data_IF_114535066780
#
_entry.id   IF_114535066780
#
_cell.length_a   1.000
_cell.length_b   1.000
_cell.length_c   1.000
_cell.angle_alpha   90.00
_cell.angle_beta   90.00
_cell.angle_gamma   90.00
#
_symmetry.space_group_name_H-M   'P 1'
#
loop_
_entity.id
_entity.type
_entity.pdbx_description
1 polymer ?
#
# COMPACT_ATOMS: atom_id res chain seq x y z
N UNK A 1 36.69 7.79 -16.98
CA UNK A 1 35.68 8.42 -17.30
C UNK A 1 34.34 8.07 -16.46
N UNK A 2 34.24 8.62 -16.01
CA UNK A 2 32.79 8.30 -15.27
C UNK A 2 31.89 8.61 -15.72
N UNK A 3 31.17 7.86 -16.29
CA UNK A 3 29.79 7.30 -16.81
C UNK A 3 28.51 8.54 -15.46
N UNK A 4 28.49 9.08 -16.11
CA UNK A 4 27.31 10.10 -15.15
C UNK A 4 25.84 9.64 -15.17
N UNK A 5 25.73 8.63 -14.03
CA UNK A 5 24.41 7.66 -13.45
C UNK A 5 23.43 8.86 -13.27
N UNK A 6 23.90 10.00 -13.69
CA UNK A 6 22.07 10.68 -13.27
C UNK A 6 21.18 11.02 -14.14
N UNK A 7 21.38 10.30 -15.62
CA UNK A 7 20.29 10.21 -16.54
C UNK A 7 19.80 8.95 -16.67
N UNK A 8 20.62 7.68 -15.75
CA UNK A 8 19.61 6.62 -15.32
C UNK A 8 18.95 6.53 -14.36
N UNK A 9 19.44 7.29 -13.45
CA UNK A 9 18.27 7.52 -11.84
C UNK A 9 17.45 8.23 -12.51
N UNK A 10 17.30 9.32 -13.48
CA UNK A 10 16.00 10.07 -14.06
C UNK A 10 14.70 9.43 -14.50
N UNK A 11 15.70 8.53 -15.29
CA UNK A 11 14.28 7.44 -16.13
C UNK A 11 13.59 6.26 -14.85
N UNK A 12 14.31 5.91 -13.72
CA UNK A 12 14.04 5.38 -12.73
C UNK A 12 12.55 6.15 -12.33
N UNK A 13 12.43 7.20 -12.84
CA UNK A 13 11.26 8.09 -12.15
C UNK A 13 10.00 7.76 -12.57
N UNK A 14 9.90 7.12 -14.05
CA UNK A 14 8.86 7.59 -14.87
C UNK A 14 8.51 6.21 -15.32
N UNK A 15 9.21 4.66 -15.10
CA UNK A 15 8.85 3.86 -15.62
C UNK A 15 8.48 2.68 -14.31
N UNK A 16 7.29 2.14 -14.68
CA UNK A 16 7.46 0.57 -13.73
C UNK A 16 7.66 -0.58 -13.99
N UNK A 17 8.24 -1.00 -12.62
CA UNK A 17 9.06 -2.08 -13.09
C UNK A 17 8.28 -3.41 -12.75
N UNK A 18 7.59 -4.21 -13.80
CA UNK A 18 7.38 -5.68 -13.82
C UNK A 18 7.98 -6.19 -13.12
N UNK A 19 7.73 -7.78 -12.23
CA UNK A 19 8.51 -8.91 -11.89
C UNK A 19 7.90 -10.16 -12.92
N UNK A 20 8.39 -10.81 -13.96
CA UNK A 20 8.27 -11.70 -15.09
C UNK A 20 8.70 -12.91 -13.91
N UNK A 21 7.65 -13.51 -12.97
CA UNK A 21 8.32 -14.75 -12.28
C UNK A 21 7.57 -16.24 -13.22
N UNK A 22 8.15 -17.31 -12.83
CA UNK A 22 8.26 -18.35 -14.02
C UNK A 22 6.86 -19.11 -13.56
N UNK A 23 6.14 -19.32 -14.80
CA UNK A 23 4.80 -19.90 -14.87
C UNK A 23 4.03 -20.93 -13.50
N UNK A 24 5.39 -21.78 -13.14
CA UNK A 24 4.94 -22.36 -12.27
C UNK A 24 5.14 -21.91 -10.83
N UNK A 25 5.93 -21.00 -10.58
CA UNK A 25 5.98 -20.18 -8.99
C UNK A 25 4.71 -18.94 -9.38
N UNK A 26 4.04 -18.80 -10.78
CA UNK A 26 2.55 -17.73 -10.48
C UNK A 26 1.78 -19.13 -10.20
N UNK A 27 1.49 -19.93 -10.33
CA UNK A 27 0.54 -21.00 -10.48
C UNK A 27 0.24 -21.45 -8.97
N UNK A 28 1.41 -21.34 -8.10
CA UNK A 28 1.95 -22.20 -6.98
C UNK A 28 1.34 -20.80 -5.99
N UNK A 29 1.74 -19.43 -6.39
CA UNK A 29 1.44 -18.12 -5.73
C UNK A 29 -0.04 -18.09 -5.43
N UNK A 30 -0.84 -18.43 -6.52
CA UNK A 30 -1.98 -18.44 -6.86
C UNK A 30 -2.87 -19.29 -6.23
N UNK A 31 -2.42 -20.58 -5.73
CA UNK A 31 -3.07 -21.50 -5.41
C UNK A 31 -2.71 -21.61 -4.05
N UNK A 32 -1.85 -20.86 -3.28
CA UNK A 32 -1.76 -20.18 -2.28
C UNK A 32 -2.88 -19.35 -1.74
N UNK A 33 -2.63 -18.12 -2.71
CA UNK A 33 -3.54 -16.93 -2.56
C UNK A 33 -5.07 -17.49 -2.33
N UNK A 34 -5.24 -18.68 -3.22
CA UNK A 34 -6.90 -18.92 -2.76
C UNK A 34 -7.60 -19.42 -1.89
N UNK A 35 -6.91 -20.00 -0.93
CA UNK A 35 -6.61 -20.69 0.30
C UNK A 35 -6.61 -19.94 1.16
N UNK A 36 -5.74 -18.48 1.14
CA UNK A 36 -5.68 -17.29 2.11
C UNK A 36 -7.12 -16.15 2.23
N UNK A 37 -7.48 -16.39 0.82
CA UNK A 37 -8.01 -15.36 0.41
C UNK A 37 -9.10 -14.48 1.01
N UNK A 38 -9.78 -15.60 1.91
CA UNK A 38 -10.74 -15.56 2.69
C UNK A 38 -10.41 -14.88 4.15
N UNK A 39 -9.42 -15.27 4.78
CA UNK A 39 -8.60 -14.53 6.30
C UNK A 39 -8.33 -13.37 5.42
N UNK A 40 -7.91 -13.14 4.92
CA UNK A 40 -7.05 -11.93 4.18
C UNK A 40 -8.40 -10.95 3.80
N UNK A 41 -9.75 -11.31 3.10
CA UNK A 41 -10.55 -10.61 2.88
C UNK A 41 -11.20 -9.66 4.29
N UNK A 42 -11.44 -11.03 5.19
CA UNK A 42 -12.33 -10.69 6.60
C UNK A 42 -11.49 -9.63 7.78
N UNK A 43 -10.09 -9.86 7.03
CA UNK A 43 -9.00 -9.03 8.47
C UNK A 43 -9.28 -7.83 7.86
N UNK A 44 -9.48 -7.37 6.51
CA UNK A 44 -9.70 -6.02 5.95
C UNK A 44 -11.05 -5.22 6.39
N UNK A 45 -10.41 -4.29 7.11
CA UNK A 45 -11.67 -3.29 6.99
C UNK A 45 -12.23 -2.01 6.29
N UNK A 46 -13.51 -1.82 6.27
CA UNK A 46 -14.40 -1.47 5.43
C UNK A 46 -14.03 -0.15 4.58
N UNK A 47 -13.24 0.55 4.74
CA UNK A 47 -12.18 2.06 4.62
C UNK A 47 -11.45 1.25 3.38
N UNK A 48 -10.79 -0.32 3.63
CA UNK A 48 -10.23 -0.63 2.42
C UNK A 48 -10.53 -1.10 1.04
N UNK A 49 -10.98 -0.19 -0.16
CA UNK A 49 -11.74 -0.77 -1.08
C UNK A 49 -10.66 -1.39 -2.10
N UNK A 50 -9.18 -1.63 -2.21
CA UNK A 50 -8.10 -1.83 -2.91
C UNK A 50 -8.36 -3.59 -3.25
N UNK A 51 -8.25 -3.93 -4.44
CA UNK A 51 -8.40 -5.10 -4.85
C UNK A 51 -9.49 -6.85 -3.71
N UNK A 52 -10.13 -5.87 -3.33
CA UNK A 52 -11.19 -6.28 -2.62
C UNK A 52 -12.85 -6.58 -3.49
N UNK A 53 -13.30 -7.68 -2.74
CA UNK A 53 -14.67 -8.50 -3.98
C UNK A 53 -15.48 -7.57 -3.68
N UNK A 54 -16.13 -7.17 -4.38
CA UNK A 54 -17.22 -6.00 -4.15
C UNK A 54 -17.18 -4.84 -3.80
N UNK A 55 -16.23 -4.54 -3.61
CA UNK A 55 -15.76 -3.12 -3.29
C UNK A 55 -15.12 -2.19 -4.92
N UNK A 56 -15.42 -1.25 -5.01
CA UNK A 56 -14.76 0.03 -5.90
C UNK A 56 -14.74 0.89 -5.92
N UNK A 57 -13.65 1.49 -6.19
CA UNK A 57 -13.30 2.93 -5.95
C UNK A 57 -14.33 4.49 -6.67
N UNK A 58 -15.58 3.51 -6.79
CA UNK A 58 -17.06 4.22 -6.90
C UNK A 58 -17.52 4.65 -5.61
N UNK A 59 -17.59 3.54 -4.62
CA UNK A 59 -17.95 3.82 -3.39
C UNK A 59 -17.56 4.63 -2.84
N UNK A 60 -15.83 5.21 -2.76
CA UNK A 60 -15.23 6.02 -2.19
C UNK A 60 -15.20 7.33 -3.05
N UNK A 61 -15.47 7.31 -4.09
CA UNK A 61 -16.08 8.68 -4.39
C UNK A 61 -17.37 9.66 -4.42
N UNK A 62 -18.26 8.41 -3.87
CA UNK A 62 -19.54 8.44 -3.67
C UNK A 62 -19.29 8.89 -1.78
N UNK A 63 -18.77 8.35 -0.91
CA UNK A 63 -18.56 8.60 0.15
C UNK A 63 -17.87 10.20 0.05
N UNK A 64 -16.55 10.76 -0.63
CA UNK A 64 -16.47 11.67 -0.69
C UNK A 64 -17.14 13.13 -1.05
N UNK A 65 -17.61 12.52 -2.26
CA UNK A 65 -19.02 13.59 -2.41
C UNK A 65 -19.86 13.69 -1.35
N UNK A 66 -20.15 12.90 -0.65
CA UNK A 66 -21.46 12.42 0.47
C UNK A 66 -20.74 13.27 2.04
N UNK A 67 -19.58 13.29 2.21
CA UNK A 67 -18.90 14.27 2.80
C UNK A 67 -19.14 15.68 2.91
N UNK A 68 -18.37 16.03 1.29
CA UNK A 68 -18.62 17.20 1.12
C UNK A 68 -19.85 18.02 0.64
N UNK A 69 -20.90 17.47 0.58
CA UNK A 69 -22.45 17.89 0.36
C UNK A 69 -22.72 17.91 1.57
N UNK A 70 -22.73 17.38 2.88
CA UNK A 70 -23.07 16.91 4.24
C UNK A 70 -22.33 17.59 5.03
N UNK A 71 -21.07 18.28 4.61
CA UNK A 71 -20.09 19.17 5.53
C UNK A 71 -20.70 20.97 5.19
N UNK A 72 -20.83 20.86 3.84
CA UNK A 72 -21.07 21.93 2.84
C UNK A 72 -23.11 22.55 3.52
N UNK A 73 -23.26 21.04 4.01
CA UNK A 73 -24.92 21.42 4.28
C UNK A 73 -24.93 21.64 5.54
N UNK A 74 -24.17 21.34 6.50
CA UNK A 74 -24.28 21.29 8.13
C UNK A 74 -22.85 22.70 8.36
N UNK A 75 -22.53 23.09 7.42
CA UNK A 75 -21.46 24.15 7.75
C UNK A 75 -20.77 23.44 8.49
N UNK A 76 -20.19 22.64 8.66
CA UNK A 76 -18.73 21.43 9.47
C UNK A 76 -17.67 21.64 8.51
N UNK A 77 -16.70 21.74 9.16
CA UNK A 77 -15.26 21.99 8.64
C UNK A 77 -14.69 20.42 7.80
N UNK A 78 -14.38 20.38 6.91
CA UNK A 78 -14.09 19.61 6.47
C UNK A 78 -12.51 19.24 5.06
N UNK A 79 -11.76 18.48 6.04
CA UNK A 79 -10.72 18.34 5.21
C UNK A 79 -10.08 17.40 4.94
N UNK A 80 -9.74 16.87 3.40
CA UNK A 80 -9.36 15.78 2.90
C UNK A 80 -8.11 15.77 2.42
N UNK A 81 -7.20 14.97 2.66
CA UNK A 81 -5.78 14.74 2.40
C UNK A 81 -5.43 13.47 1.89
N UNK A 82 -5.10 13.91 0.48
CA UNK A 82 -5.07 12.67 -0.39
C UNK A 82 -3.05 12.20 -0.76
N UNK A 83 -2.85 10.78 -0.18
CA UNK A 83 -1.43 10.89 -0.10
C UNK A 83 -1.46 9.59 -0.92
N UNK A 84 -0.20 9.93 -2.10
CA UNK A 84 0.10 9.01 -3.22
C UNK A 84 1.34 8.45 -2.80
N UNK A 85 1.75 7.33 -2.69
CA UNK A 85 2.65 6.41 -2.28
C UNK A 85 3.85 5.91 -3.59
N UNK A 86 4.38 6.55 -3.89
CA UNK A 86 5.70 6.74 -5.17
C UNK A 86 6.47 5.45 -4.28
N UNK A 87 5.98 4.68 -5.67
CA UNK A 87 6.28 3.02 -5.53
C UNK A 87 6.24 2.06 -4.72
N UNK A 88 5.17 2.17 -4.03
CA UNK A 88 4.50 1.37 -2.77
C UNK A 88 4.79 0.12 -2.24
N UNK A 89 4.79 -0.63 -3.46
CA UNK A 89 5.00 -1.83 -3.48
C UNK A 89 6.56 -2.25 -3.24
N UNK A 90 7.04 -1.65 -4.27
CA UNK A 90 9.11 -1.79 -3.67
C UNK A 90 9.39 -1.28 -2.65
N UNK A 91 8.75 -0.64 -1.50
CA UNK A 91 9.33 -0.19 -0.66
C UNK A 91 9.22 -1.10 0.52
N UNK A 92 8.46 -2.07 0.55
CA UNK A 92 7.52 -3.06 1.52
C UNK A 92 8.86 -3.65 2.46
N UNK A 93 9.51 -4.06 3.48
CA UNK A 93 9.79 -5.25 3.99
C UNK A 93 9.10 -6.02 4.16
N UNK A 94 9.79 -7.30 3.54
CA UNK A 94 9.25 -8.82 3.43
C UNK A 94 8.94 -8.84 4.48
N UNK A 95 9.78 -9.02 5.68
CA UNK A 95 9.68 -9.38 7.30
C UNK A 95 8.15 -8.69 7.67
N UNK A 96 7.70 -7.36 7.52
CA UNK A 96 6.50 -7.15 7.95
C UNK A 96 5.46 -7.49 7.54
N UNK A 97 5.67 -7.86 5.87
CA UNK A 97 4.31 -8.48 5.29
C UNK A 97 4.47 -10.23 6.10
N UNK A 98 5.45 -11.15 6.77
CA UNK A 98 4.98 -12.00 7.47
C UNK A 98 4.42 -11.93 8.18
N UNK A 99 4.59 -10.41 9.72
CA UNK A 99 4.41 -10.76 10.46
C UNK A 99 2.28 -9.89 10.43
N UNK A 100 2.58 -9.27 9.38
CA UNK A 100 1.32 -8.52 9.00
C UNK A 100 0.00 -10.00 8.76
N UNK A 101 0.55 -10.97 7.82
CA UNK A 101 -0.44 -12.18 7.67
C UNK A 101 -0.66 -13.09 8.89
N UNK A 102 0.50 -13.09 9.84
CA UNK A 102 0.41 -14.01 11.32
C UNK A 102 -1.01 -13.72 12.02
N UNK A 103 -0.81 -12.41 12.00
CA UNK A 103 -1.35 -11.05 13.33
C UNK A 103 -3.12 -11.18 12.05
N UNK A 104 -3.18 -11.14 11.12
CA UNK A 104 -4.52 -11.40 10.19
C UNK A 104 -4.90 -13.34 9.91
N UNK A 105 -4.51 -13.63 10.92
CA UNK A 105 -5.07 -15.29 11.23
C UNK A 105 -4.69 -16.62 10.38
N UNK A 106 -3.55 -15.84 8.89
CA UNK A 106 -3.18 -16.51 8.12
C UNK A 106 -2.33 -17.92 8.70
N UNK A 107 -2.62 -18.99 8.79
CA UNK A 107 -1.67 -20.09 9.27
C UNK A 107 -0.43 -20.50 8.84
N UNK A 108 0.57 -20.49 9.90
CA UNK A 108 1.84 -20.64 9.51
C UNK A 108 2.94 -21.05 8.50
N UNK A 109 1.63 -22.64 7.85
CA UNK A 109 1.83 -23.46 7.08
C UNK A 109 2.30 -22.60 5.76
N UNK A 110 1.34 -21.47 5.65
CA UNK A 110 0.99 -20.88 4.04
C UNK A 110 2.31 -19.87 4.51
N UNK A 111 2.75 -18.94 5.39
CA UNK A 111 3.66 -17.92 5.73
C UNK A 111 4.61 -18.24 5.09
N UNK A 112 5.23 -19.75 5.79
CA UNK A 112 6.41 -19.95 6.05
C UNK A 112 6.87 -20.50 4.27
N UNK A 113 5.85 -21.07 3.59
CA UNK A 113 6.07 -21.01 1.75
C UNK A 113 6.16 -19.71 1.53
N UNK A 114 5.17 -18.87 1.56
CA UNK A 114 5.30 -17.58 1.28
C UNK A 114 7.18 -16.90 1.48
N UNK A 115 7.57 -17.07 2.63
CA UNK A 115 8.70 -16.67 3.25
C UNK A 115 9.57 -17.23 2.46
N UNK A 116 9.55 -18.74 1.97
CA UNK A 116 10.60 -19.80 1.09
C UNK A 116 10.65 -18.78 -0.42
N UNK A 117 9.13 -18.58 -0.83
CA UNK A 117 9.43 -17.86 -2.53
C UNK A 117 9.87 -16.84 -2.15
N UNK A 118 10.60 -16.20 -1.18
CA UNK A 118 11.25 -14.68 -1.22
C UNK A 118 12.92 -15.31 -0.69
N UNK A 119 13.28 -16.15 -0.69
CA UNK A 119 14.31 -16.30 -0.47
C UNK A 119 14.97 -16.74 -1.49
N UNK A 120 16.66 -16.18 -1.21
CA UNK A 120 17.03 -15.67 -2.37
C UNK A 120 17.03 -15.78 -3.45
N UNK A 121 16.42 -14.49 -3.61
CA UNK A 121 15.52 -14.19 -5.33
C UNK A 121 16.46 -13.41 -5.94
N UNK A 122 17.07 -13.45 -7.16
CA UNK A 122 17.72 -12.10 -7.84
C UNK A 122 17.38 -12.12 -8.69
N UNK A 123 17.39 -11.18 -9.96
CA UNK A 123 16.50 -10.32 -10.90
C UNK A 123 17.92 -10.43 -11.86
N UNK A 124 17.78 -10.57 -13.05
CA UNK A 124 18.80 -10.39 -14.49
C UNK A 124 18.61 -9.07 -15.12
N UNK A 125 18.94 -8.92 -14.95
CA UNK A 125 18.65 -7.08 -16.02
C UNK A 125 20.13 -7.29 -17.54
N UNK A 126 19.24 -7.33 -18.59
CA UNK A 126 19.84 -7.54 -19.70
C UNK A 126 20.01 -6.02 -20.15
N UNK A 127 21.07 -5.40 -20.04
CA UNK A 127 21.64 -4.18 -20.51
C UNK A 127 22.32 -4.39 -21.74
N UNK A 128 22.46 -3.73 -22.85
CA UNK A 128 23.60 -4.05 -24.39
C UNK A 128 24.38 -4.58 -24.08
N UNK A 129 25.43 -4.63 -23.22
CA UNK A 129 26.52 -5.17 -23.15
C UNK A 129 26.87 -6.61 -22.35
N UNK A 130 26.30 -6.69 -21.42
CA UNK A 130 26.43 -7.49 -20.12
C UNK A 130 25.42 -7.22 -18.99
N UNK A 131 24.77 -8.84 -18.99
CA UNK A 131 23.66 -9.28 -17.72
C UNK A 131 24.09 -8.93 -16.35
N UNK A 132 23.39 -7.99 -15.73
CA UNK A 132 23.66 -7.64 -13.92
C UNK A 132 23.04 -8.10 -13.07
N UNK A 133 23.06 -9.04 -12.83
CA UNK A 133 22.73 -9.73 -11.47
C UNK A 133 22.15 -9.07 -10.34
N UNK A 134 21.20 -8.80 -10.04
CA UNK A 134 20.59 -8.20 -8.54
C UNK A 134 20.18 -8.64 -7.65
N UNK A 135 20.59 -8.95 -6.80
CA UNK A 135 19.69 -9.80 -5.54
C UNK A 135 18.33 -8.74 -5.23
N UNK A 136 16.99 -9.10 -4.93
CA UNK A 136 15.53 -8.59 -4.80
C UNK A 136 15.96 -8.80 -3.11
N UNK A 137 15.78 -7.96 -2.27
CA UNK A 137 15.52 -8.25 -0.40
C UNK A 137 14.56 -7.59 0.01
N UNK A 138 13.94 -6.83 -1.37
CA UNK A 138 12.40 -5.67 -0.74
C UNK A 138 11.58 -5.92 -1.85
N UNK A 139 10.29 -5.02 -1.60
CA UNK A 139 9.06 -5.20 -1.93
C UNK A 139 8.14 -6.69 -2.09
N UNK A 140 7.24 -6.13 -2.70
CA UNK A 140 6.51 -7.46 -3.41
C UNK A 140 6.25 -6.97 -4.53
N UNK A 141 6.05 -8.41 -5.45
CA UNK A 141 6.90 -8.60 -6.37
C UNK A 141 5.63 -7.68 -7.69
N UNK A 142 5.75 -6.96 -8.05
CA UNK A 142 4.64 -6.23 -9.09
C UNK A 142 4.44 -7.34 -10.63
N UNK A 143 3.30 -7.79 -10.54
CA UNK A 143 2.74 -8.80 -11.21
C UNK A 143 2.84 -10.14 -11.02
N UNK A 144 2.93 -10.36 -9.83
CA UNK A 144 2.72 -11.69 -9.09
C UNK A 144 1.27 -11.48 -8.43
N UNK A 145 0.61 -12.71 -9.05
CA UNK A 145 -1.35 -12.46 -8.32
C UNK A 145 -1.32 -12.62 -7.23
N UNK A 146 -0.42 -12.82 -6.05
CA UNK A 146 -0.61 -12.40 -4.59
C UNK A 146 -0.10 -10.97 -4.23
N UNK A 147 0.72 -10.73 -4.71
CA UNK A 147 1.32 -9.09 -4.35
C UNK A 147 0.02 -8.09 -4.15
N UNK A 148 -0.93 -7.88 -4.92
CA UNK A 148 -1.66 -7.06 -4.60
C UNK A 148 -2.71 -7.21 -3.30
N UNK A 149 -2.63 -8.37 -2.95
CA UNK A 149 -3.65 -8.97 -1.13
C UNK A 149 -2.38 -8.80 -0.17
N UNK A 150 -1.00 -8.62 -0.59
CA UNK A 150 -0.16 -9.11 0.33
C UNK A 150 0.21 -6.83 0.97
N UNK A 151 -0.09 -6.66 0.10
CA UNK A 151 0.45 -4.78 0.18
C UNK A 151 -0.63 -4.48 1.31
N UNK A 152 -1.89 -4.46 0.77
CA UNK A 152 -3.14 -4.39 1.61
C UNK A 152 -3.14 -4.78 3.11
N UNK A 153 -2.75 -6.00 3.28
CA UNK A 153 -2.49 -6.93 3.97
C UNK A 153 -1.40 -5.97 5.53
N UNK A 154 -0.43 -5.48 5.08
CA UNK A 154 0.96 -5.04 5.17
C UNK A 154 0.60 -2.90 5.67
N UNK A 155 -0.41 -2.60 4.75
CA UNK A 155 -0.77 -1.43 5.20
C UNK A 155 -1.77 -1.84 6.58
N UNK A 156 -2.65 -2.29 6.86
CA UNK A 156 -3.70 -2.46 7.60
C UNK A 156 -2.87 -2.79 8.86
N UNK A 157 -1.86 -3.79 8.85
CA UNK A 157 -1.29 -4.36 10.20
C UNK A 157 -0.39 -3.06 10.58
N UNK A 158 -0.65 -1.77 10.25
CA UNK A 158 0.26 -0.82 10.72
C UNK A 158 -0.73 0.11 10.82
N UNK A 159 -1.97 0.22 10.12
CA UNK A 159 -3.04 1.34 10.18
C UNK A 159 -3.88 0.98 11.53
N UNK A 160 -3.55 -0.18 11.67
CA UNK A 160 -4.45 -0.12 13.06
C UNK A 160 -3.15 0.35 14.95
N UNK A 161 -2.38 0.42 13.97
CA UNK A 161 -1.37 0.61 14.90
C UNK A 161 -1.20 2.32 15.41
N UNK A 162 -1.50 2.97 14.34
CA UNK A 162 -1.70 4.37 14.27
C UNK A 162 -2.86 4.77 14.93
N UNK A 163 -2.21 5.68 15.94
CA UNK A 163 -2.94 6.18 17.33
C UNK A 163 -3.65 7.01 16.28
N UNK A 164 -4.51 7.50 15.74
CA UNK A 164 -5.08 8.80 15.10
C UNK A 164 -6.64 8.57 15.71
N UNK A 165 -6.98 9.24 16.60
CA UNK A 165 -8.36 9.54 16.49
C UNK A 165 -8.94 10.71 15.85
N UNK A 166 -8.49 11.06 15.24
CA UNK A 166 -9.36 12.18 14.31
C UNK A 166 -9.97 11.75 13.23
N UNK A 167 -11.06 12.38 13.00
CA UNK A 167 -11.74 12.26 11.93
C UNK A 167 -13.17 13.15 12.07
N UNK A 168 -14.05 12.57 10.69
CA UNK A 168 -15.10 13.02 10.51
C UNK A 168 -16.54 11.65 11.40
N UNK A 169 -17.65 12.54 12.27
CA UNK A 169 -18.48 11.36 12.68
C UNK A 169 -19.64 11.41 11.80
N UNK A 170 -20.22 10.04 11.87
CA UNK A 170 -20.81 9.74 10.59
C UNK A 170 -21.68 8.76 11.58
N UNK A 171 -22.79 9.21 12.06
CA UNK A 171 -23.88 8.48 12.80
C UNK A 171 -23.45 7.39 13.55
N UNK A 172 -22.02 8.29 14.62
CA UNK A 172 -22.03 7.38 15.89
C UNK A 172 -20.45 6.62 15.42
N UNK A 173 -20.04 6.84 14.51
CA UNK A 173 -18.93 6.32 13.69
C UNK A 173 -17.96 6.96 13.20
N UNK A 174 -16.92 6.97 13.68
CA UNK A 174 -15.75 8.14 12.93
C UNK A 174 -15.07 7.42 11.35
N UNK A 175 -14.89 7.91 10.89
CA UNK A 175 -14.43 7.70 9.91
C UNK A 175 -13.08 9.05 9.39
N UNK A 176 -12.04 8.40 9.44
CA UNK A 176 -10.84 9.23 9.68
C UNK A 176 -9.92 8.66 8.35
N UNK A 177 -10.17 7.52 7.45
CA UNK A 177 -9.43 7.28 6.04
C UNK A 177 -10.82 6.54 4.80
N UNK A 178 -9.67 6.55 3.75
CA UNK A 178 -9.97 5.70 3.10
C UNK A 178 -9.36 5.25 1.92
N UNK A 179 -8.75 3.78 1.50
CA UNK A 179 -7.87 3.47 1.06
C UNK A 179 -8.56 2.53 -0.72
N UNK A 180 -7.53 2.79 -0.96
CA UNK A 180 -7.76 2.11 -2.71
C UNK A 180 -6.08 1.74 -2.83
N UNK A 181 -5.96 0.26 -2.62
CA UNK A 181 -4.54 -0.30 -2.79
C UNK A 181 -3.40 0.94 -1.86
N UNK A 182 -2.55 1.63 -2.82
CA UNK A 182 -1.89 2.57 -2.22
C UNK A 182 -1.89 4.09 -2.56
N UNK A 183 -3.52 4.11 -2.93
CA UNK A 183 -3.93 5.38 -2.74
C UNK A 183 -4.92 5.89 -1.55
N UNK A 184 -4.15 7.17 -0.27
CA UNK A 184 -5.16 6.71 1.12
C UNK A 184 -5.47 8.67 0.77
N UNK A 185 -7.21 8.41 1.27
CA UNK A 185 -7.83 9.85 1.66
C UNK A 185 -8.25 9.96 3.17
N UNK A 186 -6.70 10.53 3.97
CA UNK A 186 -6.98 11.26 4.88
C UNK A 186 -8.67 12.27 5.17
N UNK A 187 -9.00 11.74 6.41
CA UNK A 187 -10.25 12.61 6.31
C UNK A 187 -10.33 13.36 7.90
N UNK A 188 -10.10 14.95 7.65
CA UNK A 188 -10.62 15.26 9.42
C UNK A 188 -11.19 16.60 9.13
N UNK A 189 -11.05 17.02 10.36
CA UNK A 189 -12.49 18.46 10.25
C UNK A 189 -11.47 19.78 10.81
N UNK A 190 -10.47 19.58 10.64
CA UNK A 190 -9.45 20.36 10.99
C UNK A 190 -8.13 20.61 10.12
N UNK A 191 -7.53 22.04 9.94
CA UNK A 191 -6.11 21.54 9.03
C UNK A 191 -4.67 21.07 9.75
N UNK A 192 -5.42 21.56 11.22
CA UNK A 192 -4.41 20.83 12.31
C UNK A 192 -3.97 19.76 12.65
N UNK A 193 -5.73 18.56 12.93
CA UNK A 193 -5.55 17.51 12.76
C UNK A 193 -4.93 16.79 11.56
N UNK A 194 -5.58 17.46 10.04
CA UNK A 194 -4.91 17.18 8.96
C UNK A 194 -3.39 17.13 9.16
N UNK A 195 -2.74 18.03 9.58
CA UNK A 195 -1.39 17.72 9.71
C UNK A 195 -0.55 17.20 11.03
N UNK A 196 -0.99 16.24 11.46
CA UNK A 196 -0.84 15.34 13.08
C UNK A 196 -0.97 13.98 12.00
N UNK A 197 -2.64 13.90 11.87
CA UNK A 197 -2.56 12.34 11.24
C UNK A 197 -1.76 12.52 9.96
N UNK A 198 -0.88 13.30 9.18
CA UNK A 198 -0.43 13.05 7.89
C UNK A 198 0.94 12.58 8.68
N UNK A 199 1.49 13.67 9.74
CA UNK A 199 2.53 12.83 10.61
C UNK A 199 2.46 11.66 10.93
N UNK A 200 1.92 11.27 11.56
CA UNK A 200 1.47 10.04 12.17
C UNK A 200 2.02 9.10 10.96
N UNK A 201 0.87 9.33 9.52
CA UNK A 201 1.62 7.92 8.41
C UNK A 201 2.63 8.38 8.18
N UNK A 202 3.25 9.75 7.70
CA UNK A 202 4.69 10.03 7.48
C UNK A 202 5.75 8.82 8.01
N UNK A 203 5.64 9.18 10.24
CA UNK A 203 6.35 8.12 10.74
C UNK A 203 6.07 7.25 10.34
N UNK A 204 4.70 6.46 10.75
CA UNK A 204 4.71 4.77 10.16
C UNK A 204 5.25 4.53 8.66
N UNK A 205 5.57 5.03 7.50
CA UNK A 205 6.27 4.40 6.50
C UNK A 205 7.56 4.73 7.17
N UNK A 206 8.13 5.69 8.00
CA UNK A 206 9.74 5.56 7.94
C UNK A 206 9.74 4.11 9.00
N UNK A 207 9.28 3.97 9.63
CA UNK A 207 9.62 2.66 10.61
C UNK A 207 9.36 1.30 9.65
N UNK A 208 8.24 1.01 8.87
CA UNK A 208 7.57 0.11 8.04
C UNK A 208 7.99 -0.12 6.54
N UNK A 209 8.69 1.30 6.27
CA UNK A 209 9.41 1.31 4.75
C UNK A 209 10.52 2.13 4.69
N UNK A 210 11.64 1.73 4.69
CA UNK A 210 13.27 2.23 4.43
C UNK A 210 13.38 3.51 3.77
N UNK A 211 12.39 3.77 2.67
CA UNK A 211 12.37 5.05 1.58
C UNK A 211 10.64 5.43 1.14
N UNK A 212 10.39 6.83 1.52
CA UNK A 212 10.87 7.84 0.41
C UNK A 212 10.15 8.75 0.97
N UNK A 213 10.06 10.10 0.27
CA UNK A 213 9.58 11.49 0.45
C UNK A 213 8.27 11.91 0.03
N UNK A 214 7.17 11.84 0.97
CA UNK A 214 5.83 12.51 0.76
C UNK A 214 5.84 13.54 -0.77
N UNK A 215 5.59 13.26 -2.01
CA UNK A 215 4.99 13.55 -2.66
C UNK A 215 4.17 14.69 -2.80
N UNK A 216 4.01 15.52 -1.63
CA UNK A 216 2.68 15.92 -1.16
C UNK A 216 1.86 16.50 -2.38
N UNK A 217 0.87 16.24 -3.14
CA UNK A 217 0.48 17.23 -4.23
C UNK A 217 -0.28 17.77 -3.80
N UNK A 218 -0.08 19.48 -2.76
CA UNK A 218 -0.98 20.15 -2.55
C UNK A 218 -1.52 20.48 -4.14
N UNK A 219 -2.70 20.39 -4.59
CA UNK A 219 -3.62 21.23 -5.38
C UNK A 219 -4.21 22.34 -4.42
N UNK A 220 -3.51 23.82 -4.95
CA UNK A 220 -4.28 24.80 -4.96
C UNK A 220 -5.38 24.64 -5.76
N UNK A 221 -6.60 25.69 -5.33
CA UNK A 221 -7.85 26.00 -5.91
C UNK A 221 -7.51 26.64 -7.55
#
# INVERSE_FOLDING_TARGET
>A
MELDAAPFLELRSVQRTITLLPVLCKLLTRCILARIRSTLEEAQPVEQAGFRRNFSTLDHIATCRRLIEASRGHRLPLVMTFIDYKKAFNSVEPLKVWEALEEQGVERIYVDVLRECYSHCTTVFHPFYNDVVVAVWRGVRQGDPKSPNLFPACLEHVIRRCNCDFGVNIDGVRLNHLRFADDIVLITDSPEHASETLRCCIAWMRQEATVVSPSILLRPK
#
